data_IF_475720888504
#
_entry.id   IF_475720888504
#
_cell.length_a   1.000
_cell.length_b   1.000
_cell.length_c   1.000
_cell.angle_alpha   90.00
_cell.angle_beta   90.00
_cell.angle_gamma   90.00
#
_symmetry.space_group_name_H-M   'P 1'
#
loop_
_entity.id
_entity.type
_entity.pdbx_description
1 polymer ?
#
# COMPACT_ATOMS: atom_id res chain seq x y z
N UNK A 1 -2.63 11.29 -36.43
CA UNK A 1 -1.90 12.48 -36.54
C UNK A 1 -2.07 13.32 -34.82
N UNK A 2 -1.25 13.46 -34.10
CA UNK A 2 -1.16 14.59 -33.31
C UNK A 2 0.73 14.43 -32.71
N UNK A 3 1.39 14.18 -32.99
CA UNK A 3 2.62 14.34 -32.57
C UNK A 3 3.22 15.21 -31.62
N UNK A 4 3.95 15.04 -30.68
CA UNK A 4 5.03 16.24 -30.03
C UNK A 4 4.33 17.94 -29.56
N UNK A 5 4.11 17.59 -28.51
CA UNK A 5 3.74 19.18 -27.96
C UNK A 5 5.46 18.92 -26.11
N UNK A 6 6.48 19.44 -26.84
CA UNK A 6 7.35 19.98 -25.95
C UNK A 6 7.55 20.65 -24.95
N UNK A 7 7.60 20.01 -23.70
CA UNK A 7 7.43 20.53 -22.53
C UNK A 7 8.86 20.54 -21.55
N UNK A 8 9.23 21.55 -21.78
CA UNK A 8 10.71 21.70 -20.49
C UNK A 8 10.63 20.98 -19.27
N UNK A 9 11.62 20.55 -19.22
CA UNK A 9 12.28 19.73 -17.72
C UNK A 9 12.18 20.86 -16.69
N UNK A 10 10.69 21.35 -16.45
CA UNK A 10 10.31 21.67 -15.08
C UNK A 10 10.18 20.57 -14.05
N UNK A 11 11.48 20.57 -13.30
CA UNK A 11 11.30 19.89 -12.28
C UNK A 11 10.61 19.29 -11.06
N UNK A 12 10.11 18.17 -11.25
CA UNK A 12 9.41 18.21 -10.26
C UNK A 12 9.55 18.63 -8.59
N UNK A 13 8.89 19.43 -8.92
CA UNK A 13 8.00 19.95 -7.53
C UNK A 13 7.92 19.49 -6.71
N UNK A 14 8.75 19.17 -5.55
CA UNK A 14 8.80 18.21 -4.05
C UNK A 14 7.71 18.73 -3.16
N UNK A 15 6.52 18.69 -3.37
CA UNK A 15 5.32 19.24 -2.10
C UNK A 15 5.65 18.40 -1.30
N UNK A 16 6.12 18.81 -0.21
CA UNK A 16 5.59 17.47 1.04
C UNK A 16 4.46 17.27 1.13
N UNK A 17 4.18 16.28 1.40
CA UNK A 17 3.40 15.21 1.49
C UNK A 17 2.94 15.87 3.05
N UNK A 18 1.24 16.54 2.31
CA UNK A 18 0.47 16.76 3.88
C UNK A 18 -0.12 15.30 3.99
N UNK A 19 -0.53 14.89 5.20
CA UNK A 19 -1.68 13.96 5.51
C UNK A 19 -2.89 14.48 5.02
N UNK A 20 -3.36 13.78 3.71
CA UNK A 20 -4.36 13.41 2.97
C UNK A 20 -5.15 11.74 3.09
N UNK A 21 -6.30 11.89 2.62
CA UNK A 21 -6.33 10.39 2.06
C UNK A 21 -5.56 9.74 0.74
N UNK A 22 -4.81 9.39 1.56
CA UNK A 22 -3.93 8.62 0.60
C UNK A 22 -4.76 7.32 -0.34
N UNK A 23 -5.92 6.84 0.21
CA UNK A 23 -6.31 6.03 -0.45
C UNK A 23 -6.28 5.69 -1.98
N UNK A 24 -6.45 6.85 -2.58
CA UNK A 24 -6.42 6.83 -3.78
C UNK A 24 -5.13 7.01 -4.46
N UNK A 25 -3.87 7.04 -3.80
CA UNK A 25 -2.76 6.97 -4.14
C UNK A 25 -2.10 5.61 -5.01
N UNK A 26 -3.23 4.85 -4.46
CA UNK A 26 -3.10 3.18 -5.08
C UNK A 26 -4.04 3.89 -6.02
N UNK A 27 -3.00 3.61 -7.25
CA UNK A 27 -3.55 3.98 -8.89
C UNK A 27 -4.32 2.70 -9.36
N UNK A 28 -5.48 3.26 -10.23
CA UNK A 28 -6.02 2.10 -11.28
C UNK A 28 -4.98 0.70 -11.98
N UNK A 29 -3.80 1.47 -12.33
CA UNK A 29 -3.11 0.80 -13.13
C UNK A 29 -2.28 -0.18 -12.17
N UNK A 30 -1.97 0.20 -11.09
CA UNK A 30 -1.80 -0.78 -9.74
C UNK A 30 -2.55 -1.96 -9.40
N UNK A 31 -3.94 -1.59 -9.67
CA UNK A 31 -4.81 -2.20 -9.30
C UNK A 31 -4.73 -3.65 -10.20
N UNK A 32 -4.94 -3.39 -11.53
CA UNK A 32 -4.49 -3.71 -12.52
C UNK A 32 -3.55 -4.67 -12.72
N UNK A 33 -2.45 -4.27 -12.08
CA UNK A 33 -0.99 -5.25 -12.35
C UNK A 33 -1.41 -6.40 -11.35
N UNK A 34 -1.86 -5.81 -10.31
CA UNK A 34 -2.26 -7.22 -8.86
C UNK A 34 -2.87 -7.93 -9.35
N UNK A 35 -4.13 -7.63 -9.95
CA UNK A 35 -5.44 -8.30 -10.64
C UNK A 35 -4.56 -9.35 -12.05
N UNK A 36 -4.11 -8.75 -12.58
CA UNK A 36 -3.19 -9.64 -13.71
C UNK A 36 -2.07 -10.56 -13.13
N UNK A 37 -1.89 -9.95 -11.90
CA UNK A 37 -1.06 -11.33 -11.55
C UNK A 37 -1.69 -12.67 -10.89
N UNK A 38 -3.02 -12.26 -10.56
CA UNK A 38 -3.82 -13.19 -9.91
C UNK A 38 -4.93 -13.59 -11.48
N UNK A 39 -4.43 -13.58 -12.60
CA UNK A 39 -5.38 -14.45 -13.47
C UNK A 39 -6.29 -13.71 -14.30
N UNK A 40 -6.86 -12.13 -13.35
CA UNK A 40 -7.55 -12.06 -14.03
C UNK A 40 -7.84 -11.29 -15.19
N UNK A 41 -8.96 -11.56 -16.00
CA UNK A 41 -9.08 -11.25 -17.77
C UNK A 41 -10.03 -9.81 -17.95
N UNK A 42 -10.62 -10.09 -17.25
CA UNK A 42 -11.49 -8.58 -17.23
C UNK A 42 -11.71 -7.90 -15.87
N UNK A 43 -11.64 -6.55 -15.90
CA UNK A 43 -11.76 -6.16 -14.27
C UNK A 43 -13.04 -4.80 -15.35
N UNK A 44 -13.98 -4.98 -14.19
CA UNK A 44 -15.38 -4.21 -13.91
C UNK A 44 -14.74 -2.70 -13.03
N UNK A 45 -15.66 -1.51 -13.42
CA UNK A 45 -15.00 -0.28 -13.32
C UNK A 45 -15.51 -0.34 -11.69
N UNK A 46 -15.83 -0.83 -10.89
CA UNK A 46 -16.25 -0.55 -9.59
C UNK A 46 -15.59 -1.22 -8.42
N UNK A 47 -14.27 -2.29 -9.01
CA UNK A 47 -13.74 -3.15 -8.75
C UNK A 47 -12.68 -1.99 -7.99
N UNK A 48 -12.22 -0.81 -8.76
CA UNK A 48 -11.05 -0.13 -8.24
C UNK A 48 -11.25 0.77 -6.91
N UNK A 49 -12.46 0.93 -6.41
CA UNK A 49 -12.80 1.75 -5.35
C UNK A 49 -13.27 0.41 -4.36
N UNK A 50 -13.74 -0.64 -4.83
CA UNK A 50 -13.41 -1.94 -3.17
C UNK A 50 -12.11 -2.58 -3.40
N UNK A 51 -11.63 -2.58 -4.34
CA UNK A 51 -9.74 -3.18 -4.07
C UNK A 51 -9.08 -2.05 -2.89
N UNK A 52 -9.49 -0.64 -2.86
CA UNK A 52 -9.33 0.29 -2.29
C UNK A 52 -9.62 0.51 -0.93
N UNK A 53 -10.90 -0.09 -0.55
CA UNK A 53 -11.35 -0.26 0.48
C UNK A 53 -11.31 -1.43 1.56
N UNK A 54 -10.89 -2.64 0.60
CA UNK A 54 -10.21 -3.93 0.97
C UNK A 54 -8.72 -4.05 1.62
N UNK A 55 -7.68 -3.24 1.19
CA UNK A 55 -6.57 -2.79 1.03
C UNK A 55 -6.88 -2.45 2.47
N UNK A 56 -7.45 -1.35 2.63
CA UNK A 56 -7.53 -0.32 3.67
C UNK A 56 -7.91 -1.25 5.02
N UNK A 57 -8.69 -1.70 4.84
CA UNK A 57 -9.37 -2.60 5.82
C UNK A 57 -7.92 -3.51 6.49
N UNK A 58 -7.72 -4.21 5.58
CA UNK A 58 -5.78 -5.24 5.56
C UNK A 58 -5.32 -4.19 6.44
N UNK A 59 -4.53 -3.10 5.91
CA UNK A 59 -3.41 -2.71 6.37
C UNK A 59 -3.91 -2.04 7.65
N UNK A 60 -5.66 -1.54 8.28
CA UNK A 60 -5.22 -1.25 9.01
C UNK A 60 -5.31 -1.83 10.83
N UNK A 61 -5.82 -3.24 10.00
CA UNK A 61 -5.78 -4.41 11.37
C UNK A 61 -4.17 -4.90 11.40
N UNK A 62 -3.21 -5.19 10.46
CA UNK A 62 -2.28 -5.11 10.48
C UNK A 62 -1.14 -4.41 11.36
N UNK A 63 -1.16 -2.99 10.80
CA UNK A 63 -0.81 -2.23 11.37
C UNK A 63 -1.16 -1.78 13.06
N UNK A 64 -2.34 -2.24 13.33
CA UNK A 64 -2.94 -1.57 14.66
C UNK A 64 -2.00 -3.07 15.55
N UNK A 65 -1.92 -4.06 15.44
CA UNK A 65 -1.28 -4.85 15.99
C UNK A 65 0.22 -4.91 15.66
N UNK A 66 0.94 -4.18 14.60
CA UNK A 66 1.99 -3.53 14.73
C UNK A 66 2.48 -2.62 15.82
N UNK A 67 1.87 -1.76 15.82
CA UNK A 67 1.62 -0.86 16.66
C UNK A 67 1.53 -1.30 17.88
N UNK A 68 0.69 -2.34 18.72
CA UNK A 68 1.04 -3.01 20.28
C UNK A 68 1.81 -3.60 20.13
N UNK A 69 2.85 -4.16 19.22
CA UNK A 69 3.58 -4.70 19.55
C UNK A 69 4.99 -3.93 19.92
N UNK A 70 4.77 -2.57 19.23
CA UNK A 70 6.23 -1.37 19.60
C UNK A 70 6.21 -0.94 20.90
N UNK A 71 4.70 -0.82 21.08
CA UNK A 71 4.37 -0.10 22.10
C UNK A 71 4.80 -1.01 23.42
N UNK A 72 4.65 -2.42 23.22
CA UNK A 72 4.72 -3.50 24.26
C UNK A 72 6.11 -3.70 24.44
N UNK A 73 6.65 -2.84 23.37
CA UNK A 73 8.54 -3.30 23.63
C UNK A 73 9.08 -1.85 23.61
N UNK A 74 8.18 -0.99 24.04
CA UNK A 74 8.57 0.67 24.98
C UNK A 74 9.08 1.40 23.22
N UNK A 75 9.33 0.79 22.22
CA UNK A 75 9.72 2.08 21.39
C UNK A 75 9.50 2.39 20.87
N UNK A 76 9.55 3.72 19.87
CA UNK A 76 9.26 4.73 18.91
C UNK A 76 9.23 4.20 17.60
N UNK A 77 9.76 3.37 17.14
CA UNK A 77 10.22 2.96 16.12
C UNK A 77 9.37 1.80 15.40
N UNK A 78 8.32 1.47 14.59
CA UNK A 78 7.78 0.37 14.30
C UNK A 78 9.06 -0.57 13.49
N UNK A 79 9.28 -1.51 13.59
CA UNK A 79 10.44 -2.85 13.39
C UNK A 79 9.59 -3.61 12.03
N UNK A 80 10.41 -4.22 11.37
CA UNK A 80 10.37 -5.51 10.09
C UNK A 80 9.70 -6.68 11.44
N UNK A 81 10.34 -6.86 12.42
CA UNK A 81 9.84 -7.93 13.54
C UNK A 81 7.78 -8.01 13.79
N UNK A 82 7.97 -6.37 14.38
CA UNK A 82 6.55 -6.33 14.72
C UNK A 82 5.51 -6.65 13.58
N UNK A 83 5.85 -6.07 12.36
CA UNK A 83 5.29 -6.42 11.12
C UNK A 83 4.78 -7.97 11.26
N UNK A 84 5.75 -8.84 11.01
CA UNK A 84 5.84 -9.97 10.91
C UNK A 84 4.93 -11.00 12.38
N UNK A 85 5.31 -10.51 13.27
CA UNK A 85 4.65 -10.81 14.29
C UNK A 85 3.29 -10.49 14.21
N UNK A 86 2.57 -9.12 13.88
CA UNK A 86 1.29 -8.93 13.15
C UNK A 86 0.79 -9.91 12.47
N UNK A 87 1.40 -10.22 11.55
CA UNK A 87 0.82 -10.81 10.14
C UNK A 87 0.78 -12.66 10.72
N UNK A 88 1.80 -12.96 11.35
CA UNK A 88 1.67 -14.12 12.02
C UNK A 88 0.18 -14.49 13.05
N UNK A 89 0.38 -13.70 13.72
CA UNK A 89 -0.92 -13.77 14.78
C UNK A 89 -2.37 -13.56 14.05
N UNK A 90 -2.82 -13.12 12.26
CA UNK A 90 -3.74 -13.19 11.84
C UNK A 90 -3.24 -13.93 10.54
N UNK A 91 -2.81 -14.87 10.85
CA UNK A 91 -2.36 -16.74 10.24
C UNK A 91 -1.73 -16.44 8.87
N UNK A 92 -1.10 -14.98 8.49
CA UNK A 92 -0.10 -14.85 7.40
C UNK A 92 0.71 -14.82 7.17
N UNK A 93 1.44 -15.96 7.60
CA UNK A 93 3.12 -16.08 7.80
C UNK A 93 3.98 -14.99 6.50
N UNK A 94 4.71 -14.16 6.74
CA UNK A 94 5.65 -13.76 5.62
C UNK A 94 7.16 -13.89 6.48
N UNK A 95 8.07 -14.52 5.56
CA UNK A 95 9.49 -14.97 5.12
C UNK A 95 9.93 -13.87 4.59
N UNK A 96 11.36 -13.97 5.05
CA UNK A 96 12.62 -12.87 4.26
C UNK A 96 13.49 -11.15 5.37
N UNK A 97 12.30 -11.40 6.32
CA UNK A 97 12.22 -9.94 7.18
C UNK A 97 12.54 -10.39 8.70
N UNK A 98 13.10 -11.26 9.46
CA UNK A 98 14.10 -11.72 10.67
C UNK A 98 15.42 -10.94 10.48
N UNK A 99 15.86 -10.51 9.75
CA UNK A 99 17.27 -10.01 10.25
C UNK A 99 17.06 -8.19 10.52
#
# INVERSE_FOLDING_TARGET
GKGGKGLGKGGAKRHRKILRDNIQGITKPAIRRLARRGGVKRISAMIYEETRGVLKTFLEGVIRDAVTYTEHAKRKTVTSLDVVYALKRQGRTLYGFGG
#
